data_IF_969173523261
#
_entry.id   IF_969173523261
#
_cell.length_a   1.000
_cell.length_b   1.000
_cell.length_c   1.000
_cell.angle_alpha   90.00
_cell.angle_beta   90.00
_cell.angle_gamma   90.00
#
_symmetry.space_group_name_H-M   'P 1'
#
loop_
_entity.id
_entity.type
_entity.pdbx_description
1 polymer ?
#
# COMPACT_ATOMS: atom_id res chain seq x y z
N UNK A 1 8.43 0.17 11.84
CA UNK A 1 7.72 -0.63 11.21
C UNK A 1 6.53 0.21 10.38
N UNK A 2 6.21 0.07 9.59
CA UNK A 2 5.05 0.53 8.75
C UNK A 2 4.01 -0.42 8.01
N UNK A 3 3.00 0.09 8.01
CA UNK A 3 1.70 -0.78 7.22
C UNK A 3 0.85 0.32 6.46
N UNK A 4 -0.02 -0.31 5.47
CA UNK A 4 -0.87 0.00 4.72
C UNK A 4 -1.96 -1.05 4.52
N UNK A 5 -3.11 -0.30 5.23
CA UNK A 5 -4.36 -1.08 4.20
C UNK A 5 -5.07 -0.83 3.06
N UNK A 6 -4.87 -1.79 2.53
CA UNK A 6 -4.90 -1.96 1.07
C UNK A 6 -6.32 -1.87 0.54
N UNK A 7 -7.20 -2.26 1.65
CA UNK A 7 -8.33 -2.43 1.62
C UNK A 7 -9.26 -1.03 1.32
N UNK A 8 -8.75 0.14 1.76
CA UNK A 8 -9.23 1.25 1.13
C UNK A 8 -9.20 1.97 -0.08
N UNK A 9 -7.33 1.71 -0.89
CA UNK A 9 -6.94 2.02 -1.77
C UNK A 9 -7.35 1.37 -2.67
N UNK A 10 -7.22 -0.33 -2.68
CA UNK A 10 -7.30 -0.57 -4.12
C UNK A 10 -8.06 -1.58 -4.08
N UNK A 11 -9.16 -2.06 -5.19
CA UNK A 11 -10.33 -2.44 -5.29
C UNK A 11 -10.04 -4.36 -5.04
N UNK A 12 -10.70 -4.84 -4.20
CA UNK A 12 -10.92 -6.27 -4.32
C UNK A 12 -9.29 -6.66 -3.21
N UNK A 13 -8.68 -5.74 -2.46
CA UNK A 13 -7.22 -5.93 -1.95
C UNK A 13 -8.41 -5.98 -0.29
N UNK A 14 -7.95 -7.27 0.28
CA UNK A 14 -8.13 -7.42 2.26
C UNK A 14 -7.20 -7.31 2.71
N UNK A 15 -6.20 -6.97 2.27
CA UNK A 15 -4.82 -6.85 3.04
C UNK A 15 -4.32 -5.98 3.74
N UNK A 16 -3.51 -6.41 4.96
CA UNK A 16 -2.28 -5.40 5.47
C UNK A 16 -1.40 -5.36 4.90
N UNK A 17 -0.35 -4.63 4.20
CA UNK A 17 0.65 -4.90 3.90
C UNK A 17 1.91 -3.71 5.13
N UNK A 18 2.38 -4.56 5.21
CA UNK A 18 3.34 -4.33 6.55
C UNK A 18 4.99 -4.29 5.72
N UNK A 19 5.88 -3.30 6.37
CA UNK A 19 7.32 -3.45 5.93
C UNK A 19 8.42 -2.87 6.93
N UNK A 20 9.58 -2.38 7.19
CA UNK A 20 10.59 -1.68 7.88
C UNK A 20 10.49 -0.62 7.29
N UNK A 21 10.16 -0.23 5.61
CA UNK A 21 10.25 1.03 5.65
C UNK A 21 8.72 1.71 4.85
N UNK A 22 8.56 3.01 4.40
CA UNK A 22 7.65 3.42 4.08
C UNK A 22 8.07 2.99 2.53
N UNK A 23 8.41 3.33 1.61
CA UNK A 23 9.26 2.79 0.30
C UNK A 23 8.81 1.21 0.11
N UNK A 24 9.72 0.24 0.86
CA UNK A 24 8.96 -0.59 1.01
C UNK A 24 7.75 -1.47 0.54
N UNK A 25 7.29 -0.45 2.07
CA UNK A 25 5.81 -0.56 1.85
C UNK A 25 4.78 -0.24 0.34
N UNK A 26 5.42 0.64 0.00
CA UNK A 26 4.23 1.31 -1.11
C UNK A 26 5.06 0.45 -2.25
N UNK A 27 6.02 -0.11 -2.33
CA UNK A 27 6.56 -1.07 -3.72
C UNK A 27 5.35 -1.84 -3.24
N UNK A 28 5.88 -2.74 -2.18
CA UNK A 28 4.64 -3.77 -2.42
C UNK A 28 2.96 -3.43 -2.51
N UNK A 29 2.67 -2.79 -2.48
CA UNK A 29 1.75 -2.26 -2.69
C UNK A 29 1.39 -2.16 -3.91
N UNK A 30 2.24 -1.47 -4.51
CA UNK A 30 2.18 -1.36 -5.90
C UNK A 30 2.28 -2.95 -7.16
N UNK A 31 2.67 -3.62 -6.03
CA UNK A 31 3.16 -5.02 -6.69
C UNK A 31 1.26 -5.61 -6.35
N UNK A 32 1.14 -5.62 -5.86
CA UNK A 32 0.13 -6.10 -5.55
C UNK A 32 -1.55 -5.44 -6.03
N UNK A 33 -1.09 -3.98 -6.17
CA UNK A 33 -2.16 -3.78 -7.18
C UNK A 33 -2.10 -4.04 -8.61
N UNK A 34 -1.10 -4.82 -9.35
CA UNK A 34 -0.68 -5.04 -10.33
C UNK A 34 -1.85 -6.47 -10.60
N UNK A 35 -1.20 -7.10 -9.31
CA UNK A 35 -1.93 -8.92 -9.26
C UNK A 35 -3.31 -8.44 -9.20
N UNK A 36 -3.95 -7.67 -8.73
CA UNK A 36 -5.18 -7.74 -9.15
C UNK A 36 -5.93 -6.77 -10.26
N UNK A 37 -5.10 -6.27 -11.22
CA UNK A 37 -5.58 -6.13 -12.27
C UNK A 37 -5.17 -4.80 -12.54
N UNK A 38 -4.64 -3.87 -11.81
CA UNK A 38 -4.39 -2.51 -12.04
C UNK A 38 -3.11 -2.35 -12.73
N UNK A 39 -3.16 -2.17 -13.93
CA UNK A 39 -2.44 -2.17 -15.41
C UNK A 39 -1.48 -0.93 -14.83
N UNK A 40 -1.87 0.42 -14.43
CA UNK A 40 -1.22 1.46 -14.48
C UNK A 40 -1.68 1.93 -13.07
N UNK A 41 -0.34 2.58 -12.54
CA UNK A 41 0.01 3.17 -11.06
C UNK A 41 -0.10 4.32 -11.14
N UNK A 42 -1.07 5.27 -11.13
CA UNK A 42 -1.11 6.84 -11.37
C UNK A 42 -0.39 7.76 -10.25
N UNK A 43 -0.46 8.57 -10.12
CA UNK A 43 -0.09 9.70 -9.33
C UNK A 43 -0.91 9.94 -8.12
N UNK A 44 -1.94 9.94 -8.60
CA UNK A 44 -3.26 9.73 -7.61
C UNK A 44 -3.45 8.55 -6.53
N UNK A 45 -2.77 7.42 -7.41
CA UNK A 45 -3.00 5.84 -6.40
C UNK A 45 -1.90 6.32 -5.69
N UNK A 46 -0.46 6.61 -6.06
CA UNK A 46 0.76 7.30 -5.70
C UNK A 46 0.20 7.19 -3.90
N UNK A 47 0.01 8.91 -4.14
CA UNK A 47 -1.12 9.54 -3.33
C UNK A 47 -2.03 8.58 -1.95
N UNK A 48 -2.80 8.53 -2.59
CA UNK A 48 -3.39 7.35 -1.49
C UNK A 48 -2.83 6.47 -0.86
N UNK A 49 -1.65 5.48 -1.50
CA UNK A 49 -0.93 4.56 -0.42
C UNK A 49 0.14 5.68 0.64
N UNK A 50 0.31 7.04 -0.21
CA UNK A 50 0.94 7.58 1.01
C UNK A 50 -0.05 8.07 2.50
N UNK A 51 -1.55 8.61 2.05
CA UNK A 51 -2.14 9.11 2.77
C UNK A 51 -2.71 7.55 3.71
N UNK A 52 -2.73 6.78 3.27
CA UNK A 52 -2.75 5.85 4.14
C UNK A 52 -1.63 4.91 5.07
N UNK A 53 -0.57 5.11 4.63
CA UNK A 53 0.25 4.74 5.57
C UNK A 53 1.22 5.41 6.78
N UNK A 54 0.84 4.47 7.89
CA UNK A 54 0.46 4.82 9.04
C UNK A 54 2.18 3.89 9.43
N UNK A 55 2.20 4.33 10.56
CA UNK A 55 3.80 4.08 11.34
C UNK A 55 2.96 3.18 12.41
N UNK A 56 2.95 1.42 12.44
CA UNK A 56 2.95 1.04 13.87
C UNK A 56 4.28 1.20 14.44
N UNK A 57 4.02 1.65 15.73
CA UNK A 57 4.51 1.43 16.91
C UNK A 57 4.89 0.09 16.70
N UNK A 58 6.01 -0.43 17.26
CA UNK A 58 6.36 -1.83 17.82
C UNK A 58 7.08 -1.55 19.42
N UNK A 59 6.53 -2.10 20.20
CA UNK A 59 7.01 -1.68 21.78
C UNK A 59 7.42 -3.25 21.98
#
# INVERSE_FOLDING_TARGET
MYELDCAGVIPGCTRIIRAESQAEVIRRAVVQAKQLGVDTITPNLMDAFRNRLTEASVH
#
